data_IF_188397093846
#
_entry.id   IF_188397093846
#
_cell.length_a   1.000
_cell.length_b   1.000
_cell.length_c   1.000
_cell.angle_alpha   90.00
_cell.angle_beta   90.00
_cell.angle_gamma   90.00
#
_symmetry.space_group_name_H-M   'P 1'
#
loop_
_entity.id
_entity.type
_entity.pdbx_description
1 polymer ?
#
# COMPACT_ATOMS: atom_id res chain seq x y z
N UNK A 1 33.00 24.66 22.94
CA UNK A 1 33.18 23.62 22.05
C UNK A 1 32.18 23.47 20.71
N UNK A 2 32.32 24.82 20.19
CA UNK A 2 31.55 24.96 19.23
C UNK A 2 31.76 24.99 17.64
N UNK A 3 31.15 23.80 16.89
CA UNK A 3 31.97 23.25 15.99
C UNK A 3 30.61 22.45 14.98
N UNK A 4 31.02 22.45 13.89
CA UNK A 4 29.68 22.02 12.49
C UNK A 4 30.14 20.35 12.29
N UNK A 5 30.60 19.55 13.68
CA UNK A 5 30.34 17.69 13.96
C UNK A 5 28.92 17.97 14.16
N UNK A 6 28.38 18.23 15.21
CA UNK A 6 27.24 18.40 15.42
C UNK A 6 25.99 18.27 14.00
N UNK A 7 26.52 19.49 13.15
CA UNK A 7 25.76 19.39 12.08
C UNK A 7 26.38 18.12 10.89
N UNK A 8 27.05 17.59 11.07
CA UNK A 8 27.68 16.36 10.25
C UNK A 8 27.29 14.48 11.17
N UNK A 9 26.51 15.09 12.43
CA UNK A 9 25.98 13.77 12.98
C UNK A 9 24.60 13.94 12.55
N UNK A 10 23.70 15.34 12.62
CA UNK A 10 22.24 14.65 12.10
C UNK A 10 22.32 14.17 10.65
N UNK A 11 23.24 14.44 9.66
CA UNK A 11 23.15 14.45 8.51
C UNK A 11 23.45 12.70 8.05
N UNK A 12 23.44 12.15 9.21
CA UNK A 12 23.95 10.56 9.15
C UNK A 12 22.64 10.22 9.97
N UNK A 13 22.38 10.87 10.83
CA UNK A 13 21.04 9.94 11.53
C UNK A 13 19.37 10.71 11.14
N UNK A 14 19.28 10.84 9.70
CA UNK A 14 17.76 11.62 9.47
C UNK A 14 17.38 11.35 8.26
N UNK A 15 18.43 11.35 7.06
CA UNK A 15 18.22 11.38 5.69
C UNK A 15 17.30 10.11 5.05
N UNK A 16 16.19 9.95 5.11
CA UNK A 16 15.46 9.00 4.86
C UNK A 16 15.88 9.42 3.17
N UNK A 17 16.83 8.29 2.68
CA UNK A 17 17.51 8.16 1.37
C UNK A 17 16.24 8.61 0.40
N UNK A 18 16.46 9.73 -0.41
CA UNK A 18 15.12 9.95 -1.02
C UNK A 18 15.80 8.85 -2.68
N UNK A 19 15.73 7.13 -2.28
CA UNK A 19 16.11 6.75 -3.28
C UNK A 19 15.10 6.71 -4.61
N UNK A 20 14.97 7.62 -5.87
CA UNK A 20 14.74 8.19 -6.65
C UNK A 20 12.98 7.90 -6.72
N UNK A 21 12.52 8.90 -6.04
CA UNK A 21 10.79 9.07 -5.79
C UNK A 21 10.27 8.05 -6.81
N UNK A 22 9.60 7.33 -6.42
CA UNK A 22 8.78 6.19 -6.82
C UNK A 22 7.47 7.32 -7.25
N UNK A 23 7.47 7.85 -8.37
CA UNK A 23 6.39 8.98 -9.27
C UNK A 23 4.83 7.88 -8.98
N UNK A 24 5.15 7.02 -9.08
CA UNK A 24 3.43 6.51 -9.04
C UNK A 24 3.11 5.87 -7.60
N UNK A 25 2.90 5.86 -6.72
CA UNK A 25 2.15 5.26 -5.56
C UNK A 25 1.04 4.52 -5.45
N UNK A 26 0.54 3.74 -4.85
CA UNK A 26 -0.34 3.05 -4.71
C UNK A 26 -0.99 2.72 -3.15
N UNK A 27 -2.07 2.60 -2.95
CA UNK A 27 -2.30 2.56 -1.53
C UNK A 27 -3.33 1.20 -1.43
N UNK A 28 -2.88 0.36 -1.10
CA UNK A 28 -4.09 -1.47 -0.83
C UNK A 28 -4.28 -1.70 0.38
N UNK A 29 -5.79 -1.63 0.84
CA UNK A 29 -6.26 -1.69 1.61
C UNK A 29 -6.52 -3.63 2.18
N UNK A 30 -5.49 -4.44 2.50
CA UNK A 30 -5.83 -5.64 2.75
C UNK A 30 -6.33 -6.06 3.67
N UNK A 31 -7.16 -6.61 3.41
CA UNK A 31 -8.46 -7.23 5.03
C UNK A 31 -8.21 -8.46 5.42
N UNK A 32 -7.37 -8.74 5.33
CA UNK A 32 -7.56 -10.28 5.74
C UNK A 32 -5.93 -10.45 6.61
N UNK A 33 -5.21 -9.50 6.54
CA UNK A 33 -3.73 -9.23 7.69
C UNK A 33 -3.81 -8.21 8.54
N UNK A 34 -3.18 -8.30 9.44
CA UNK A 34 -2.68 -7.04 10.36
C UNK A 34 -1.55 -7.10 10.24
N UNK A 35 -0.54 -6.02 10.45
CA UNK A 35 0.84 -5.23 10.80
C UNK A 35 1.86 -6.42 10.42
N UNK A 36 1.61 -7.01 11.48
CA UNK A 36 2.48 -8.08 12.36
C UNK A 36 2.65 -8.99 11.38
N UNK A 37 1.58 -9.45 10.30
CA UNK A 37 1.58 -10.64 9.48
C UNK A 37 2.03 -10.20 7.72
N UNK A 38 2.31 -9.03 7.51
CA UNK A 38 2.80 -8.10 6.35
C UNK A 38 4.10 -7.90 6.77
N UNK A 39 4.68 -7.52 7.40
CA UNK A 39 5.85 -7.03 8.07
C UNK A 39 7.00 -8.42 7.79
N UNK A 40 6.58 -9.36 7.91
CA UNK A 40 7.83 -10.92 7.96
C UNK A 40 7.88 -10.69 5.96
N UNK A 41 9.46 -11.18 5.81
CA UNK A 41 10.04 -10.48 4.34
C UNK A 41 9.07 -11.25 3.29
N UNK A 42 8.86 -12.49 3.63
CA UNK A 42 8.10 -13.44 3.14
C UNK A 42 6.63 -13.21 2.72
N UNK A 43 6.12 -12.58 3.30
CA UNK A 43 4.87 -12.17 3.06
C UNK A 43 4.90 -10.91 2.11
N UNK A 44 5.75 -9.99 2.34
CA UNK A 44 5.95 -8.45 1.65
C UNK A 44 6.29 -9.08 0.52
N UNK A 45 7.08 -10.01 -0.03
CA UNK A 45 7.71 -10.43 -1.13
C UNK A 45 6.68 -10.83 -2.04
N UNK A 46 5.68 -11.76 -1.55
CA UNK A 46 4.20 -12.65 -2.04
C UNK A 46 3.85 -11.38 -2.50
N UNK A 47 3.15 -10.77 -1.67
CA UNK A 47 2.48 -9.06 -2.01
C UNK A 47 3.32 -8.42 -2.85
N UNK A 48 4.33 -8.39 -2.60
CA UNK A 48 5.17 -7.59 -4.29
C UNK A 48 4.82 -8.02 -5.56
N UNK A 49 4.76 -9.84 -5.53
CA UNK A 49 4.96 -10.21 -6.58
C UNK A 49 3.67 -10.43 -7.32
N UNK A 50 2.87 -10.58 -6.04
CA UNK A 50 0.83 -10.15 -6.49
C UNK A 50 1.06 -8.84 -7.22
N UNK A 51 1.45 -7.57 -6.58
CA UNK A 51 1.23 -6.54 -7.42
C UNK A 51 2.18 -5.91 -8.75
N UNK A 52 3.33 -6.75 -8.78
CA UNK A 52 3.74 -6.92 -9.96
C UNK A 52 3.23 -7.40 -11.45
N UNK A 53 2.18 -8.66 -11.28
CA UNK A 53 1.31 -9.14 -12.11
C UNK A 53 0.50 -7.71 -12.01
N UNK A 54 -0.01 -6.90 -11.36
CA UNK A 54 -1.15 -5.92 -11.56
C UNK A 54 -0.62 -4.64 -12.23
N UNK A 55 0.76 -4.58 -12.01
CA UNK A 55 1.51 -3.46 -12.84
C UNK A 55 1.81 -4.26 -13.72
N UNK A 56 1.83 -5.41 -14.12
CA UNK A 56 2.36 -6.10 -15.36
C UNK A 56 3.91 -6.05 -15.22
N UNK A 57 4.85 -5.36 -14.49
CA UNK A 57 6.21 -5.10 -14.35
C UNK A 57 7.21 -5.21 -13.02
N UNK A 58 8.15 -5.06 -13.09
CA UNK A 58 8.93 -5.55 -11.56
C UNK A 58 9.35 -4.60 -10.80
N UNK A 59 9.55 -3.60 -11.29
CA UNK A 59 10.09 -2.38 -10.15
C UNK A 59 9.12 -1.79 -8.70
N UNK A 60 8.89 -2.62 -8.28
CA UNK A 60 8.06 -2.46 -7.36
C UNK A 60 8.22 -2.70 -6.09
N UNK A 61 8.42 -1.52 -4.84
CA UNK A 61 8.67 -1.21 -3.36
C UNK A 61 7.53 -1.21 -2.34
N UNK A 62 7.53 -1.40 -1.78
CA UNK A 62 6.13 -0.82 -0.67
C UNK A 62 7.17 -0.38 -0.06
N UNK A 63 6.74 1.04 0.01
CA UNK A 63 7.50 1.85 1.00
C UNK A 63 6.74 2.46 2.09
N UNK A 64 5.66 2.02 2.57
CA UNK A 64 5.39 2.03 3.84
C UNK A 64 4.03 0.90 4.03
N UNK A 65 3.51 0.55 5.29
CA UNK A 65 2.40 -0.33 6.08
C UNK A 65 1.98 0.03 6.87
N UNK A 66 0.83 0.34 7.34
CA UNK A 66 0.06 0.86 8.33
C UNK A 66 -1.19 0.41 8.77
N UNK A 67 -1.45 0.18 9.92
CA UNK A 67 -2.41 -0.30 10.54
C UNK A 67 -4.29 0.42 9.75
N UNK A 68 -4.64 -0.33 9.77
CA UNK A 68 -5.96 0.30 9.48
C UNK A 68 -6.68 1.05 10.94
N UNK A 69 -6.26 0.65 11.91
CA UNK A 69 -6.83 1.07 13.18
C UNK A 69 -6.12 2.74 13.32
N UNK A 70 -4.89 2.39 13.01
CA UNK A 70 -3.72 4.37 12.73
C UNK A 70 -5.11 5.23 12.79
N UNK A 71 -5.79 4.91 11.31
CA UNK A 71 -6.25 5.98 10.86
C UNK A 71 -7.85 6.30 11.52
N UNK A 72 -8.35 5.23 12.04
CA UNK A 72 -9.43 5.84 13.46
C UNK A 72 -9.11 6.57 14.33
N UNK A 73 -10.11 7.35 15.01
CA UNK A 73 -10.23 8.42 15.92
C UNK A 73 -9.64 7.12 17.42
N UNK A 74 -10.50 6.12 17.66
CA UNK A 74 -10.51 5.30 18.82
C UNK A 74 -10.30 3.58 18.20
N UNK A 75 -9.42 3.23 18.87
CA UNK A 75 -8.85 2.18 18.44
C UNK A 75 -10.05 1.14 19.01
N UNK A 76 -10.60 0.15 17.92
CA UNK A 76 -11.17 -1.04 18.72
C UNK A 76 -10.58 -1.76 19.42
N UNK A 77 -11.48 -3.02 20.37
CA UNK A 77 -11.04 -3.91 21.45
C UNK A 77 -10.19 -4.84 20.38
N UNK A 78 -9.30 -5.69 20.68
CA UNK A 78 -9.09 -6.77 19.55
C UNK A 78 -10.07 -7.63 19.69
N UNK A 79 -10.79 -8.17 18.71
CA UNK A 79 -11.45 -9.50 18.24
C UNK A 79 -10.72 -10.45 18.26
N UNK A 80 -10.87 -11.76 18.90
CA UNK A 80 -9.93 -12.82 18.35
C UNK A 80 -10.56 -13.47 17.13
N UNK A 81 -9.47 -13.37 15.98
CA UNK A 81 -9.79 -14.31 14.93
C UNK A 81 -10.59 -13.26 13.74
N UNK A 82 -10.49 -11.76 13.96
CA UNK A 82 -10.61 -10.84 13.09
C UNK A 82 -9.85 -9.88 13.32
N UNK A 83 -9.01 -9.92 11.61
CA UNK A 83 -8.10 -9.07 11.36
C UNK A 83 -8.70 -7.24 11.20
N UNK A 84 -7.98 -6.43 11.99
CA UNK A 84 -8.53 -4.77 11.43
C UNK A 84 -7.95 -4.83 10.40
N UNK A 85 -6.64 -5.10 9.33
CA UNK A 85 -6.82 -4.80 7.82
C UNK A 85 -5.60 -3.70 7.74
N UNK A 86 -4.69 -4.07 7.07
CA UNK A 86 -3.41 -2.92 6.78
C UNK A 86 -3.21 -2.21 5.46
N UNK A 87 -3.15 -1.35 5.47
CA UNK A 87 -2.80 -0.42 3.76
C UNK A 87 -1.08 -0.36 4.17
N UNK A 88 -1.05 -0.92 2.91
CA UNK A 88 0.51 -1.31 1.78
C UNK A 88 0.31 -0.02 1.18
N UNK A 89 1.46 0.54 1.17
CA UNK A 89 1.53 1.60 -0.12
C UNK A 89 2.71 0.87 -0.23
N UNK A 90 2.79 1.10 -2.36
CA UNK A 90 3.77 0.71 -3.14
C UNK A 90 3.69 1.32 -4.30
N UNK A 91 5.55 1.66 -4.12
CA UNK A 91 6.00 2.62 -5.09
C UNK A 91 6.10 2.20 -6.43
N UNK A 92 6.55 2.44 -7.41
CA UNK A 92 6.90 2.07 -8.76
C UNK A 92 7.38 3.25 -9.79
N UNK A 93 8.57 3.35 -10.28
CA UNK A 93 8.98 4.55 -11.68
C UNK A 93 8.12 4.21 -12.81
N UNK A 94 7.21 2.91 -12.59
CA UNK A 94 6.39 3.28 -13.89
C UNK A 94 4.62 3.16 -14.08
N UNK A 95 4.00 3.90 -14.74
CA UNK A 95 2.92 4.49 -14.40
C UNK A 95 1.88 3.11 -14.17
N UNK A 96 0.33 3.02 -13.75
CA UNK A 96 -0.22 2.67 -13.34
C UNK A 96 -0.98 1.57 -14.43
N UNK A 97 -1.00 0.50 -14.57
CA UNK A 97 -1.69 -0.50 -15.50
C UNK A 97 -3.17 -0.18 -15.74
N UNK A 98 -3.69 -0.87 -16.76
CA UNK A 98 -5.19 0.22 -17.41
C UNK A 98 -6.32 -0.50 -16.37
N UNK A 99 -5.55 -1.92 -15.81
CA UNK A 99 -6.97 -2.15 -14.62
C UNK A 99 -6.70 -1.63 -13.69
N UNK A 100 -5.53 -0.89 -13.00
CA UNK A 100 -5.78 -0.28 -12.08
C UNK A 100 -6.36 1.32 -11.90
N UNK A 101 -6.06 1.93 -13.31
CA UNK A 101 -6.93 3.17 -13.47
C UNK A 101 -7.99 2.72 -13.66
N UNK A 102 -8.95 2.09 -14.21
CA UNK A 102 -10.03 1.21 -14.04
C UNK A 102 -10.66 1.02 -12.58
N UNK A 103 -9.79 0.77 -11.64
CA UNK A 103 -10.45 -0.07 -10.47
C UNK A 103 -10.73 1.50 -9.69
N UNK A 104 -9.49 2.62 -9.72
CA UNK A 104 -9.40 3.55 -8.93
C UNK A 104 -10.04 5.14 -9.46
N UNK A 105 -10.94 4.63 -10.83
CA UNK A 105 -11.53 5.65 -11.42
C UNK A 105 -13.22 6.33 -10.86
N UNK A 106 -13.69 7.43 -11.27
CA UNK A 106 -14.88 8.23 -10.40
C UNK A 106 -15.99 6.89 -10.32
N UNK A 107 -16.04 6.33 -11.79
CA UNK A 107 -17.38 5.00 -11.98
C UNK A 107 -17.12 3.82 -10.50
N UNK A 108 -15.79 3.74 -10.68
CA UNK A 108 -15.56 2.64 -9.50
C UNK A 108 -15.85 3.10 -8.10
N UNK A 109 -15.60 4.25 -8.33
CA UNK A 109 -16.29 5.19 -6.61
C UNK A 109 -17.48 5.21 -6.31
N UNK A 110 -18.10 5.81 -7.58
CA UNK A 110 -19.47 5.66 -7.86
C UNK A 110 -20.32 4.41 -7.26
N UNK A 111 -19.97 2.92 -8.09
CA UNK A 111 -20.36 1.56 -7.80
C UNK A 111 -19.90 1.30 -6.13
N UNK A 112 -18.77 1.77 -5.68
CA UNK A 112 -18.27 1.66 -4.08
C UNK A 112 -19.22 1.96 -3.14
N UNK A 113 -20.09 3.15 -3.62
CA UNK A 113 -21.03 4.03 -2.83
C UNK A 113 -22.30 3.76 -2.75
N UNK A 114 -22.25 2.66 -3.67
CA UNK A 114 -23.33 2.03 -4.01
C UNK A 114 -23.83 0.29 -3.12
N UNK A 115 -22.56 0.30 -2.60
CA UNK A 115 -22.06 -1.34 -2.64
C UNK A 115 -22.03 -2.23 -3.50
N UNK A 116 -21.68 -1.33 -4.75
CA UNK A 116 -21.26 -2.23 -6.01
C UNK A 116 -19.54 -2.71 -5.73
N UNK A 117 -19.38 -3.95 -6.80
CA UNK A 117 -17.82 -3.46 -6.69
C UNK A 117 -17.23 -2.85 -7.81
N UNK A 118 -16.13 -2.26 -7.44
CA UNK A 118 -15.79 -1.51 -9.09
C UNK A 118 -15.65 -1.94 -10.26
N UNK A 119 -15.25 -1.20 -10.89
CA UNK A 119 -15.00 -1.80 -12.89
C UNK A 119 -12.98 -2.09 -12.29
N UNK A 120 -12.68 -3.13 -12.14
CA UNK A 120 -11.56 -3.86 -12.83
C UNK A 120 -11.49 -5.17 -13.26
N UNK A 121 -10.75 -5.49 -14.03
CA UNK A 121 -10.64 -6.96 -14.67
C UNK A 121 -9.59 -7.71 -13.83
N UNK A 122 -8.33 -7.62 -12.59
CA UNK A 122 -7.69 -8.11 -11.92
C UNK A 122 -7.73 -7.95 -10.11
N UNK A 123 -9.24 -8.62 -9.88
CA UNK A 123 -9.59 -8.73 -8.75
C UNK A 123 -8.93 -9.46 -7.96
N UNK A 124 -8.17 -10.86 -8.98
CA UNK A 124 -8.19 -11.86 -8.48
C UNK A 124 -6.83 -12.33 -8.38
N UNK A 125 -5.45 -11.26 -8.75
CA UNK A 125 -4.24 -11.03 -8.79
C UNK A 125 -3.71 -11.20 -7.17
N UNK A 126 -4.31 -10.62 -6.28
CA UNK A 126 -3.36 -11.03 -4.99
C UNK A 126 -4.53 -12.20 -4.30
N UNK A 127 -5.31 -12.65 -4.85
CA UNK A 127 -5.83 -14.10 -4.13
C UNK A 127 -4.85 -15.63 -4.59
N UNK A 128 -5.22 -16.09 -3.68
CA UNK A 128 -5.97 -16.50 -2.34
C UNK A 128 -5.48 -15.92 -1.06
N UNK A 129 -4.09 -15.53 -1.28
CA UNK A 129 -3.12 -15.05 0.07
C UNK A 129 -3.90 -13.68 0.33
N UNK A 130 -4.55 -13.18 -0.45
CA UNK A 130 -4.45 -11.05 0.18
C UNK A 130 -6.34 -10.99 -0.38
N UNK A 131 -6.70 -10.62 0.48
CA UNK A 131 -7.98 -9.83 0.45
C UNK A 131 -8.07 -8.22 -0.01
N UNK A 132 -8.48 -7.88 -0.91
CA UNK A 132 -7.70 -6.49 -1.20
C UNK A 132 -9.11 -5.73 -1.09
N UNK A 133 -9.63 -4.78 -0.23
CA UNK A 133 -10.64 -3.60 -0.03
C UNK A 133 -10.45 -2.66 -1.49
N UNK A 134 -11.22 -3.22 -2.43
CA UNK A 134 -10.52 -2.46 -3.84
C UNK A 134 -11.43 -1.35 -4.28
N UNK A 135 -12.20 -1.26 -2.73
CA UNK A 135 -12.92 0.32 -2.79
C UNK A 135 -12.28 1.23 -2.14
N UNK A 136 -11.34 0.95 -1.51
CA UNK A 136 -9.99 1.51 -0.89
C UNK A 136 -9.30 1.99 -1.69
N UNK A 137 -8.43 1.41 -2.28
CA UNK A 137 -7.68 1.92 -3.74
C UNK A 137 -7.16 2.83 -4.05
N UNK A 138 -6.59 3.46 -3.21
CA UNK A 138 -6.16 5.16 -4.13
C UNK A 138 -4.57 4.98 -4.90
N UNK A 139 -4.46 6.00 -5.88
CA UNK A 139 -3.34 5.77 -6.77
C UNK A 139 -3.16 7.41 -6.56
N UNK A 140 -1.64 7.65 -6.82
CA UNK A 140 -1.22 8.38 -6.29
C UNK A 140 0.25 9.24 -7.88
N UNK A 141 -0.01 10.34 -8.12
CA UNK A 141 1.02 10.27 -8.80
C UNK A 141 1.91 11.42 -8.47
N UNK A 142 2.62 11.79 -7.87
CA UNK A 142 3.85 12.75 -6.70
C UNK A 142 4.78 13.18 -8.25
#
# INVERSE_FOLDING_TARGET
MEGPELLRLWALAGERQPCGEAPFQAEFLVGNRDVEELLPGAARERFLRASAGLWQRGDLRVTAVTSALHRGARAPLPIEGRREGVYVQVGSHSPFSPCLVAAASPQSRARCQRGQRPLASCYDTFGPHFSIRWCNLTLAKL
#
